data_IF_818475937416
#
_entry.id   IF_818475937416
#
_cell.length_a   1.000
_cell.length_b   1.000
_cell.length_c   1.000
_cell.angle_alpha   90.00
_cell.angle_beta   90.00
_cell.angle_gamma   90.00
#
_symmetry.space_group_name_H-M   'P 1'
#
loop_
_entity.id
_entity.type
_entity.pdbx_description
1 polymer ?
#
# COMPACT_ATOMS: atom_id res chain seq x y z
N UNK A 1 1.99 -20.95 -20.73
CA UNK A 1 0.99 -21.30 -20.13
C UNK A 1 1.31 -20.98 -18.80
N UNK A 2 0.53 -20.06 -18.45
CA UNK A 2 0.28 -19.28 -16.56
C UNK A 2 -0.94 -19.86 -16.45
N UNK A 3 -0.60 -21.17 -15.42
CA UNK A 3 -1.30 -21.30 -14.34
C UNK A 3 -1.45 -20.96 -12.87
N UNK A 4 -2.35 -20.38 -13.47
CA UNK A 4 -3.51 -19.04 -12.60
C UNK A 4 -4.05 -20.44 -11.49
N UNK A 5 -3.39 -21.63 -10.74
CA UNK A 5 -3.98 -21.86 -9.52
C UNK A 5 -4.85 -20.74 -8.83
N UNK A 6 -5.86 -20.61 -8.33
CA UNK A 6 -6.06 -19.56 -7.07
C UNK A 6 -5.31 -19.75 -6.18
N UNK A 7 -4.71 -18.61 -6.39
CA UNK A 7 -3.83 -18.37 -4.62
C UNK A 7 -4.84 -18.79 -3.47
N UNK A 8 -4.47 -19.98 -2.93
CA UNK A 8 -4.89 -21.06 -1.66
C UNK A 8 -5.22 -19.60 -1.10
N UNK A 9 -5.03 -18.18 -0.30
CA UNK A 9 -4.99 -17.13 0.15
C UNK A 9 -5.28 -15.90 -0.89
N UNK A 10 -5.75 -15.18 -0.34
CA UNK A 10 -6.13 -13.72 -0.75
C UNK A 10 -4.75 -12.30 -0.62
N UNK A 11 -4.95 -11.54 -2.17
CA UNK A 11 -3.69 -10.99 -1.63
C UNK A 11 -4.22 -9.74 -0.62
N UNK A 12 -3.33 -9.15 -0.36
CA UNK A 12 -3.22 -7.65 0.16
C UNK A 12 -3.43 -7.29 -1.00
N UNK A 13 -4.10 -5.79 -0.50
CA UNK A 13 -4.64 -4.93 -1.87
C UNK A 13 -5.04 -3.19 -1.62
N UNK A 14 -4.48 -2.24 -2.63
CA UNK A 14 -4.43 -1.21 -1.88
C UNK A 14 -4.98 -0.35 -2.94
N UNK A 15 -6.03 0.29 -3.04
CA UNK A 15 -6.46 1.64 -4.15
C UNK A 15 -6.78 2.94 -3.69
N UNK A 16 -6.94 3.81 -4.66
CA UNK A 16 -7.10 4.92 -4.63
C UNK A 16 -8.07 5.73 -5.31
N UNK A 17 -9.54 6.84 -5.14
CA UNK A 17 -10.54 6.91 -5.46
C UNK A 17 -11.10 8.72 -5.58
N UNK A 18 -10.79 9.43 -6.26
CA UNK A 18 -10.75 8.73 -8.05
C UNK A 18 -9.28 8.38 -8.29
N UNK A 19 -8.79 7.86 -8.90
CA UNK A 19 -7.77 7.02 -9.58
C UNK A 19 -7.05 8.22 -10.20
N UNK A 20 -6.40 8.62 -9.72
CA UNK A 20 -4.81 9.78 -10.16
C UNK A 20 -4.38 9.52 -11.23
N UNK A 21 -3.87 10.57 -12.42
CA UNK A 21 -3.08 10.16 -13.54
C UNK A 21 -1.97 10.11 -12.47
N UNK A 22 -1.07 8.60 -13.28
CA UNK A 22 -0.15 8.10 -12.85
C UNK A 22 -0.12 7.07 -11.32
N UNK A 23 -0.95 7.08 -10.95
CA UNK A 23 -1.22 5.91 -9.45
C UNK A 23 -0.84 4.76 -10.58
N UNK A 24 -1.40 4.24 -11.31
CA UNK A 24 -1.23 2.94 -11.78
C UNK A 24 0.17 2.47 -12.29
N UNK A 25 1.15 3.85 -12.48
CA UNK A 25 2.32 3.05 -13.03
C UNK A 25 3.60 3.60 -11.67
N UNK A 26 3.07 4.12 -10.47
CA UNK A 26 3.42 4.40 -9.54
C UNK A 26 4.67 3.48 -9.00
N UNK A 27 5.99 3.21 -8.97
CA UNK A 27 6.92 2.29 -8.37
C UNK A 27 6.21 2.10 -7.34
N UNK A 28 5.79 0.70 -6.93
CA UNK A 28 5.10 0.28 -5.32
C UNK A 28 6.02 -0.40 -5.33
N UNK A 29 6.30 -0.99 -3.68
CA UNK A 29 7.54 -1.77 -3.09
C UNK A 29 6.60 -3.31 -2.41
N UNK A 30 6.82 -4.35 -1.96
CA UNK A 30 8.22 -5.19 -2.89
C UNK A 30 7.89 -5.00 -4.24
N UNK A 31 8.83 -5.58 -5.03
CA UNK A 31 9.25 -5.87 -6.09
C UNK A 31 7.86 -6.88 -6.88
N UNK A 32 7.21 -7.39 -5.59
CA UNK A 32 6.21 -8.88 -5.88
C UNK A 32 5.32 -7.75 -6.21
N UNK A 33 4.81 -6.39 -5.75
CA UNK A 33 3.35 -5.81 -5.56
C UNK A 33 3.24 -5.22 -7.21
N UNK A 34 2.39 -5.39 -7.81
CA UNK A 34 1.79 -4.81 -9.07
C UNK A 34 0.71 -4.31 -9.02
N UNK A 35 0.15 -3.37 -10.03
CA UNK A 35 -1.22 -2.79 -10.19
C UNK A 35 -1.84 -3.72 -11.32
N UNK A 36 -3.30 -4.19 -10.69
CA UNK A 36 -4.17 -4.79 -11.56
C UNK A 36 -5.12 -3.69 -12.29
N UNK A 37 -4.79 -3.79 -13.34
CA UNK A 37 -5.82 -2.77 -14.32
C UNK A 37 -6.92 -3.00 -14.31
N UNK A 38 -8.03 -4.52 -14.23
CA UNK A 38 -9.17 -4.73 -14.23
C UNK A 38 -9.82 -4.17 -13.13
N UNK A 39 -9.29 -4.29 -11.88
CA UNK A 39 -10.03 -4.11 -10.45
C UNK A 39 -9.39 -2.53 -10.22
N UNK A 40 -8.09 -2.13 -10.96
CA UNK A 40 -7.46 -0.83 -10.42
C UNK A 40 -6.99 -0.69 -9.27
N UNK A 41 -6.57 -1.73 -8.97
CA UNK A 41 -5.56 -2.01 -7.10
C UNK A 41 -4.05 -1.73 -7.39
N UNK A 42 -3.52 -1.96 -6.39
CA UNK A 42 -2.30 -2.40 -6.23
C UNK A 42 -2.39 -3.63 -5.58
N UNK A 43 -1.95 -4.68 -5.90
CA UNK A 43 -1.94 -6.20 -5.02
C UNK A 43 -0.47 -6.60 -5.09
N UNK A 44 -0.89 -7.25 -3.74
CA UNK A 44 0.61 -8.10 -3.14
C UNK A 44 0.34 -9.41 -2.69
N UNK A 45 0.58 -10.54 -3.74
CA UNK A 45 0.24 -11.44 -3.65
C UNK A 45 1.15 -12.18 -1.41
N UNK A 46 0.51 -13.00 -0.75
CA UNK A 46 -0.09 -13.22 0.57
C UNK A 46 1.07 -14.11 0.26
N UNK A 47 1.87 -14.83 -0.31
CA UNK A 47 3.11 -15.69 -0.77
C UNK A 47 4.41 -15.09 -0.47
N UNK A 48 4.36 -13.81 -0.99
CA UNK A 48 5.35 -12.66 -1.22
C UNK A 48 6.03 -12.71 0.73
N UNK A 49 4.70 -11.89 1.18
CA UNK A 49 4.82 -11.61 2.69
C UNK A 49 5.25 -13.07 3.49
N UNK A 50 4.40 -14.22 2.67
CA UNK A 50 4.44 -15.17 4.01
C UNK A 50 6.32 -15.98 4.01
N UNK A 51 6.64 -15.72 2.86
CA UNK A 51 7.78 -16.45 2.29
C UNK A 51 8.87 -15.15 2.51
N UNK A 52 8.54 -13.88 3.35
CA UNK A 52 9.92 -12.95 3.16
C UNK A 52 10.60 -13.31 4.65
N UNK A 53 11.67 -12.92 4.36
CA UNK A 53 12.48 -12.94 5.86
C UNK A 53 12.20 -11.71 6.81
N UNK A 54 11.45 -10.88 6.57
CA UNK A 54 10.96 -10.37 6.98
C UNK A 54 9.05 -9.67 6.68
N UNK A 55 8.28 -10.54 7.14
CA UNK A 55 7.21 -10.67 6.49
C UNK A 55 6.23 -8.86 7.16
N UNK A 56 7.04 -8.39 8.43
CA UNK A 56 6.03 -7.24 8.93
C UNK A 56 6.61 -6.06 8.08
N UNK A 57 8.32 -5.92 7.81
CA UNK A 57 8.73 -4.95 7.08
C UNK A 57 8.35 -5.39 5.14
N UNK A 58 7.57 -6.21 4.73
CA UNK A 58 7.75 -6.53 3.16
C UNK A 58 6.07 -5.48 3.35
N UNK A 59 5.39 -6.29 4.30
CA UNK A 59 4.14 -5.63 4.28
C UNK A 59 3.40 -4.27 4.32
N UNK A 60 4.43 -3.90 5.18
CA UNK A 60 4.64 -2.26 5.64
C UNK A 60 5.43 -1.23 4.64
N UNK A 61 6.17 -1.58 3.69
CA UNK A 61 6.85 -1.49 2.76
C UNK A 61 5.98 -1.03 1.09
N UNK A 62 4.99 -2.25 1.39
CA UNK A 62 3.33 -2.03 0.44
C UNK A 62 2.81 -0.72 0.68
N UNK A 63 1.78 -1.43 1.68
CA UNK A 63 1.57 -0.06 2.51
C UNK A 63 1.64 1.33 2.53
N UNK A 64 3.28 1.36 2.30
CA UNK A 64 3.80 2.64 2.74
C UNK A 64 3.98 3.42 0.84
N UNK A 65 4.45 2.62 0.70
CA UNK A 65 4.35 2.91 -1.31
C UNK A 65 3.59 3.23 -1.93
N UNK A 66 2.47 2.03 -1.53
CA UNK A 66 1.14 2.51 -2.74
C UNK A 66 -0.06 4.20 -1.82
N UNK A 67 0.70 4.26 -0.20
CA UNK A 67 -0.23 5.68 0.25
C UNK A 67 0.95 6.59 -0.67
N UNK A 68 2.20 6.86 -0.38
CA UNK A 68 3.00 7.55 -1.48
C UNK A 68 2.51 7.34 -2.70
N UNK A 69 1.81 6.51 -3.51
CA UNK A 69 1.52 6.66 -4.86
C UNK A 69 0.05 7.29 -4.83
N UNK A 70 -0.61 7.29 -3.96
CA UNK A 70 -1.83 7.93 -3.54
C UNK A 70 -1.78 9.51 -3.46
N UNK A 71 -1.07 9.90 -2.58
CA UNK A 71 -0.55 11.29 -2.08
C UNK A 71 0.15 11.95 -3.20
N UNK A 72 1.15 11.39 -3.09
CA UNK A 72 2.22 12.14 -4.78
C UNK A 72 0.95 12.15 -5.99
N UNK A 73 0.63 11.51 -6.64
CA UNK A 73 -0.45 11.34 -7.64
C UNK A 73 -1.67 12.28 -7.22
N UNK A 74 -2.42 12.10 -6.26
CA UNK A 74 -3.19 13.30 -5.63
C UNK A 74 -3.11 14.51 -5.10
N UNK A 75 -1.61 14.68 -5.52
CA UNK A 75 -1.12 16.05 -5.41
C UNK A 75 -1.83 16.35 -3.51
N UNK A 76 -1.72 15.94 -2.86
CA UNK A 76 -2.11 15.86 -1.45
C UNK A 76 -1.03 16.83 -0.26
N UNK A 77 -1.55 17.96 0.14
CA UNK A 77 -1.11 19.05 1.00
C UNK A 77 -0.43 17.60 2.20
N UNK A 78 0.78 16.95 2.29
CA UNK A 78 1.17 15.95 2.81
C UNK A 78 1.88 16.52 4.47
N UNK A 79 2.32 17.63 4.16
CA UNK A 79 2.63 18.52 5.58
C UNK A 79 1.55 18.49 6.61
N UNK A 80 0.27 19.09 5.86
CA UNK A 80 -1.17 19.54 6.79
C UNK A 80 -1.97 18.14 7.24
N UNK A 81 -1.67 17.13 6.23
CA UNK A 81 -2.06 15.65 6.51
C UNK A 81 -1.33 14.68 7.17
N UNK A 82 -0.40 14.44 7.07
CA UNK A 82 0.55 13.64 7.56
C UNK A 82 0.69 13.49 9.44
N UNK A 83 0.96 12.74 10.27
CA UNK A 83 1.08 13.04 11.70
C UNK A 83 2.42 12.11 12.13
N UNK A 84 3.20 11.92 12.87
CA UNK A 84 3.95 10.96 13.70
C UNK A 84 3.44 9.86 13.43
N UNK A 85 4.18 8.58 13.27
CA UNK A 85 3.61 7.34 14.08
C UNK A 85 3.47 7.22 15.36
N UNK A 86 2.44 6.45 15.73
CA UNK A 86 1.89 6.34 16.79
C UNK A 86 2.34 5.49 17.21
N UNK A 87 2.83 5.61 19.34
CA UNK A 87 4.03 4.87 20.08
C UNK A 87 2.72 3.90 20.35
N UNK A 88 2.30 2.56 20.47
CA UNK A 88 2.03 1.43 21.41
C UNK A 88 1.41 1.63 22.74
N UNK A 89 0.03 2.18 23.12
CA UNK A 89 -0.49 2.22 24.32
C UNK A 89 0.08 3.48 24.85
N UNK A 90 0.19 4.70 24.34
CA UNK A 90 0.63 6.12 24.15
C UNK A 90 -0.52 6.99 23.13
N UNK A 91 -1.55 7.24 23.60
CA UNK A 91 -2.73 7.79 23.16
C UNK A 91 -2.08 9.33 22.68
N UNK A 92 -2.17 9.59 20.89
CA UNK A 92 -1.35 11.06 20.56
C UNK A 92 -2.65 12.08 21.69
N UNK A 93 -2.31 13.07 22.17
CA UNK A 93 -2.54 14.49 22.81
C UNK A 93 -3.35 15.15 21.46
N UNK A 94 -4.72 15.40 20.98
CA UNK A 94 -5.58 15.83 19.80
C UNK A 94 -5.36 17.52 20.90
N UNK A 95 -5.30 18.30 20.34
CA UNK A 95 -5.42 19.45 20.32
C UNK A 95 -6.50 19.56 19.90
N UNK A 96 -7.66 20.43 20.89
CA UNK A 96 -9.30 20.61 20.62
C UNK A 96 -9.01 21.98 20.77
N UNK A 97 -9.23 23.17 19.25
CA UNK A 97 -9.06 24.48 19.09
C UNK A 97 -10.36 24.36 19.78
#
# INVERSE_FOLDING_TARGET
>A
MSETAPSRCSPFYAYAYPTADGFADYPVKPEAAYFDKDLGEFLLPYSAVQRSDDPRGTLMAFLQSTYEAAAETGDWDRDALECSLGKPRVPRPVDRD
#
